data_IF_716149660872
#
_entry.id   IF_716149660872
#
_cell.length_a   1.000
_cell.length_b   1.000
_cell.length_c   1.000
_cell.angle_alpha   90.00
_cell.angle_beta   90.00
_cell.angle_gamma   90.00
#
_symmetry.space_group_name_H-M   'P 1'
#
loop_
_entity.id
_entity.type
_entity.pdbx_description
1 polymer ?
2 non-polymer ?
3 non-polymer ?
4 non-polymer ?
5 water ?
#
# COMPACT_ATOMS: atom_id res chain seq x y z
N UNK A 4 -16.58 -13.95 -8.16
CA UNK A 4 -16.44 -12.72 -7.38
C UNK A 4 -17.40 -12.76 -6.19
N UNK A 5 -16.89 -12.42 -5.01
CA UNK A 5 -17.64 -12.55 -3.76
C UNK A 5 -17.38 -11.33 -2.89
N UNK A 6 -18.44 -10.81 -2.29
CA UNK A 6 -18.32 -9.74 -1.31
C UNK A 6 -18.18 -10.36 0.07
N UNK A 7 -17.06 -10.09 0.74
CA UNK A 7 -16.82 -10.67 2.06
C UNK A 7 -17.36 -9.79 3.19
N UNK A 8 -17.21 -8.47 3.09
CA UNK A 8 -17.66 -7.59 4.14
C UNK A 8 -18.11 -6.28 3.55
N UNK A 9 -18.97 -5.57 4.29
CA UNK A 9 -19.49 -4.26 3.91
C UNK A 9 -19.40 -3.31 5.11
N UNK A 10 -19.79 -2.06 4.86
CA UNK A 10 -19.85 -1.04 5.90
C UNK A 10 -18.49 -0.76 6.54
N UNK A 11 -17.43 -0.88 5.74
CA UNK A 11 -16.09 -0.51 6.17
C UNK A 11 -15.82 0.94 5.79
N UNK A 12 -15.16 1.67 6.69
CA UNK A 12 -14.95 3.10 6.51
C UNK A 12 -13.63 3.35 5.79
N UNK A 13 -13.70 3.20 4.44
CA UNK A 13 -12.61 3.34 3.50
C UNK A 13 -11.56 2.28 3.82
N UNK A 14 -11.83 1.03 3.46
CA UNK A 14 -10.87 -0.04 3.72
C UNK A 14 -9.63 0.11 2.86
N UNK A 15 -8.50 -0.36 3.40
CA UNK A 15 -7.21 -0.35 2.72
C UNK A 15 -6.33 -1.35 3.47
N UNK A 16 -5.08 -1.47 3.03
CA UNK A 16 -4.07 -2.28 3.67
C UNK A 16 -4.47 -3.67 4.06
N UNK A 17 -5.08 -4.43 3.12
CA UNK A 17 -5.45 -5.81 3.45
C UNK A 17 -4.24 -6.72 3.69
N UNK A 18 -4.28 -7.45 4.79
CA UNK A 18 -3.27 -8.48 5.12
C UNK A 18 -4.06 -9.77 5.30
N UNK A 19 -3.88 -10.73 4.40
CA UNK A 19 -4.69 -11.93 4.40
C UNK A 19 -4.01 -13.01 5.23
N UNK A 20 -4.67 -13.43 6.28
CA UNK A 20 -4.09 -14.43 7.17
C UNK A 20 -4.12 -15.83 6.54
N UNK A 21 -3.33 -16.77 7.07
CA UNK A 21 -3.37 -18.12 6.48
C UNK A 21 -4.75 -18.72 6.44
N UNK A 22 -5.62 -18.43 7.41
CA UNK A 22 -6.94 -19.05 7.44
C UNK A 22 -7.97 -18.32 6.57
N UNK A 23 -7.56 -17.32 5.82
CA UNK A 23 -8.48 -16.58 4.97
C UNK A 23 -9.16 -15.41 5.63
N UNK A 24 -9.01 -15.22 6.94
CA UNK A 24 -9.41 -13.95 7.53
C UNK A 24 -8.47 -12.83 7.05
N UNK A 25 -8.94 -11.59 7.18
CA UNK A 25 -8.21 -10.43 6.70
C UNK A 25 -8.15 -9.41 7.82
N UNK A 26 -6.95 -8.95 8.12
CA UNK A 26 -6.75 -7.77 8.96
C UNK A 26 -6.48 -6.60 8.02
N UNK A 27 -7.29 -5.56 8.14
CA UNK A 27 -7.17 -4.43 7.24
C UNK A 27 -7.34 -3.16 8.06
N UNK A 28 -7.03 -2.00 7.40
CA UNK A 28 -7.22 -0.71 8.04
C UNK A 28 -8.48 -0.07 7.46
N UNK A 29 -9.13 0.75 8.28
CA UNK A 29 -10.26 1.60 7.89
C UNK A 29 -9.75 3.02 8.10
N UNK A 30 -9.40 3.70 7.00
CA UNK A 30 -8.69 4.96 7.14
C UNK A 30 -9.59 5.97 7.83
N UNK A 31 -10.87 6.05 7.40
CA UNK A 31 -11.78 7.06 7.97
C UNK A 31 -12.21 6.72 9.39
N UNK A 32 -12.27 5.42 9.75
CA UNK A 32 -12.61 5.05 11.11
C UNK A 32 -11.40 5.06 12.02
N UNK A 33 -10.19 5.24 11.45
CA UNK A 33 -8.96 5.28 12.21
C UNK A 33 -8.77 4.05 13.07
N UNK A 34 -8.86 2.88 12.45
CA UNK A 34 -8.75 1.65 13.23
C UNK A 34 -8.23 0.50 12.37
N UNK A 35 -7.72 -0.53 13.06
CA UNK A 35 -7.32 -1.79 12.46
C UNK A 35 -8.40 -2.81 12.77
N UNK A 36 -8.86 -3.55 11.76
CA UNK A 36 -10.07 -4.36 11.84
C UNK A 36 -9.80 -5.77 11.34
N UNK A 37 -10.26 -6.77 12.09
CA UNK A 37 -10.20 -8.16 11.67
C UNK A 37 -11.51 -8.55 11.01
N UNK A 38 -11.43 -9.06 9.79
CA UNK A 38 -12.58 -9.46 9.00
C UNK A 38 -12.52 -10.97 8.77
N UNK A 39 -13.52 -11.68 9.26
CA UNK A 39 -13.65 -13.12 9.07
C UNK A 39 -14.40 -13.43 7.79
N UNK A 40 -14.22 -14.63 7.25
CA UNK A 40 -14.77 -14.94 5.92
C UNK A 40 -16.29 -14.86 5.82
N UNK A 41 -17.02 -14.88 6.94
CA UNK A 41 -18.47 -14.79 6.91
C UNK A 41 -18.97 -13.34 7.02
N UNK A 42 -18.08 -12.37 7.14
CA UNK A 42 -18.46 -10.98 7.26
C UNK A 42 -18.40 -10.43 8.67
N UNK A 43 -18.39 -11.29 9.68
CA UNK A 43 -18.29 -10.80 11.06
C UNK A 43 -16.96 -10.09 11.22
N UNK A 44 -16.97 -9.07 12.08
CA UNK A 44 -15.84 -8.14 12.17
C UNK A 44 -15.49 -7.92 13.63
N UNK A 45 -14.22 -7.58 13.85
CA UNK A 45 -13.71 -7.28 15.18
C UNK A 45 -12.66 -6.17 15.04
N UNK A 46 -12.75 -5.15 15.88
CA UNK A 46 -11.74 -4.11 15.90
C UNK A 46 -10.52 -4.56 16.68
N UNK A 47 -9.36 -4.52 16.05
CA UNK A 47 -8.12 -4.97 16.67
C UNK A 47 -7.47 -3.85 17.49
N UNK A 48 -7.49 -2.63 16.96
CA UNK A 48 -6.85 -1.52 17.65
C UNK A 48 -7.40 -0.23 17.05
N UNK A 49 -7.53 0.78 17.90
CA UNK A 49 -7.74 2.15 17.42
C UNK A 49 -6.40 2.74 17.02
N UNK A 50 -6.33 3.33 15.83
CA UNK A 50 -5.07 3.88 15.34
C UNK A 50 -5.33 5.31 14.88
N UNK A 51 -5.25 6.29 15.79
CA UNK A 51 -5.59 7.66 15.42
C UNK A 51 -4.75 8.17 14.26
N UNK A 52 -5.39 9.03 13.45
CA UNK A 52 -4.73 9.61 12.30
C UNK A 52 -5.29 9.10 10.99
N UNK A 53 -4.42 8.51 10.17
CA UNK A 53 -4.84 7.91 8.92
C UNK A 53 -4.12 6.60 8.65
N UNK A 54 -4.47 5.54 9.38
CA UNK A 54 -3.88 4.24 9.06
C UNK A 54 -4.19 3.86 7.61
N UNK A 55 -3.14 3.61 6.83
CA UNK A 55 -3.23 3.56 5.36
C UNK A 55 -2.74 2.23 4.79
N UNK A 56 -1.82 1.55 5.44
CA UNK A 56 -1.27 0.33 4.87
C UNK A 56 -0.75 -0.51 6.00
N UNK A 57 -0.73 -1.81 5.78
CA UNK A 57 -0.36 -2.76 6.85
C UNK A 57 0.45 -3.92 6.30
N UNK A 58 1.27 -4.49 7.20
CA UNK A 58 2.09 -5.62 6.84
C UNK A 58 2.54 -6.29 8.13
N UNK A 59 2.44 -7.61 8.16
CA UNK A 59 2.89 -8.38 9.30
C UNK A 59 4.42 -8.46 9.33
N UNK A 60 5.00 -8.24 10.53
CA UNK A 60 6.43 -8.06 10.67
C UNK A 60 7.05 -9.31 11.27
N UNK A 61 8.38 -9.36 11.26
CA UNK A 61 9.06 -10.56 11.78
C UNK A 61 8.83 -10.76 13.27
N UNK A 62 8.51 -9.71 14.01
CA UNK A 62 8.22 -9.79 15.43
C UNK A 62 6.78 -10.17 15.71
N UNK A 63 6.01 -10.52 14.68
CA UNK A 63 4.64 -10.93 14.86
C UNK A 63 3.68 -9.78 15.01
N UNK A 64 4.15 -8.54 14.98
CA UNK A 64 3.29 -7.38 15.08
C UNK A 64 2.94 -6.85 13.71
N UNK A 65 1.87 -6.04 13.66
CA UNK A 65 1.34 -5.48 12.41
C UNK A 65 1.88 -4.07 12.25
N UNK A 66 2.74 -3.88 11.27
CA UNK A 66 3.34 -2.58 10.98
C UNK A 66 2.37 -1.79 10.12
N UNK A 67 2.30 -0.49 10.38
CA UNK A 67 1.27 0.38 9.83
C UNK A 67 1.91 1.63 9.23
N UNK A 68 1.51 1.99 8.03
CA UNK A 68 1.79 3.31 7.48
C UNK A 68 0.65 4.22 7.90
N UNK A 69 0.97 5.26 8.65
CA UNK A 69 0.00 6.24 9.14
C UNK A 69 0.24 7.52 8.34
N UNK A 70 -0.73 7.90 7.55
CA UNK A 70 -0.53 9.08 6.73
C UNK A 70 -0.84 10.36 7.47
N UNK A 71 -1.20 10.30 8.75
CA UNK A 71 -1.41 11.51 9.54
C UNK A 71 -2.84 12.02 9.55
N UNK A 72 -3.66 11.58 8.59
CA UNK A 72 -5.04 11.99 8.54
C UNK A 72 -5.42 12.63 7.21
N UNK A 73 -6.68 12.49 6.86
CA UNK A 73 -7.28 13.10 5.69
C UNK A 73 -8.46 13.96 6.14
N UNK A 74 -8.80 14.95 5.31
CA UNK A 74 -10.15 15.45 5.30
C UNK A 74 -11.05 14.50 4.56
N UNK A 75 -12.31 14.46 4.97
CA UNK A 75 -13.29 13.57 4.38
C UNK A 75 -14.50 14.38 3.92
N UNK A 76 -14.84 14.24 2.65
CA UNK A 76 -15.94 15.01 2.04
C UNK A 76 -16.75 14.13 1.10
N UNK A 77 -18.07 14.29 1.08
CA UNK A 77 -18.92 13.41 0.26
C UNK A 77 -18.75 13.70 -1.23
N UNK A 78 -18.56 12.63 -2.01
CA UNK A 78 -18.42 12.76 -3.46
C UNK A 78 -18.84 11.46 -4.12
N UNK A 79 -19.69 11.56 -5.15
CA UNK A 79 -20.23 10.38 -5.84
C UNK A 79 -20.73 9.33 -4.85
N UNK A 80 -21.40 9.79 -3.79
CA UNK A 80 -22.03 8.93 -2.82
C UNK A 80 -21.10 8.31 -1.81
N UNK A 81 -19.80 8.53 -1.92
CA UNK A 81 -18.82 8.00 -0.98
C UNK A 81 -18.11 9.16 -0.31
N UNK A 82 -17.69 8.94 0.94
CA UNK A 82 -16.85 9.91 1.64
C UNK A 82 -15.43 9.74 1.13
N UNK A 83 -14.93 10.72 0.39
CA UNK A 83 -13.61 10.59 -0.23
C UNK A 83 -12.56 11.34 0.57
N UNK A 84 -11.33 10.83 0.59
CA UNK A 84 -10.26 11.57 1.27
C UNK A 84 -9.88 12.83 0.50
N UNK A 85 -9.62 13.89 1.27
CA UNK A 85 -9.19 15.15 0.72
C UNK A 85 -8.07 15.73 1.56
N UNK A 86 -7.53 16.85 1.10
CA UNK A 86 -6.49 17.54 1.86
C UNK A 86 -6.96 17.77 3.29
N UNK A 87 -6.18 17.39 4.30
CA UNK A 87 -6.62 17.63 5.67
C UNK A 87 -6.40 19.07 6.10
N UNK A 88 -7.36 19.61 6.82
CA UNK A 88 -7.13 20.86 7.54
C UNK A 88 -6.04 20.63 8.57
N UNK A 89 -5.28 21.66 8.94
CA UNK A 89 -4.21 21.46 9.94
C UNK A 89 -4.68 20.70 11.15
N UNK A 90 -5.88 20.97 11.65
CA UNK A 90 -6.35 20.24 12.84
C UNK A 90 -6.71 18.79 12.55
N UNK A 91 -6.81 18.39 11.29
CA UNK A 91 -7.09 17.01 10.90
C UNK A 91 -5.83 16.21 10.62
N UNK A 92 -4.65 16.83 10.69
CA UNK A 92 -3.40 16.19 10.35
C UNK A 92 -2.50 16.16 11.59
N UNK A 93 -2.13 14.96 12.02
CA UNK A 93 -1.35 14.79 13.23
C UNK A 93 0.07 14.31 12.94
N UNK A 94 0.46 14.29 11.68
CA UNK A 94 1.80 13.88 11.31
C UNK A 94 1.86 12.45 10.81
N UNK A 95 2.68 12.21 9.81
CA UNK A 95 2.83 10.87 9.28
C UNK A 95 3.83 10.09 10.13
N UNK A 96 3.64 8.79 10.15
CA UNK A 96 4.52 7.94 10.95
C UNK A 96 4.47 6.50 10.47
N UNK A 97 5.42 5.72 10.96
CA UNK A 97 5.39 4.27 10.86
C UNK A 97 5.11 3.77 12.26
N UNK A 98 4.06 2.94 12.39
CA UNK A 98 3.62 2.45 13.69
C UNK A 98 3.56 0.93 13.69
N UNK A 99 3.38 0.37 14.89
CA UNK A 99 3.38 -1.07 15.12
C UNK A 99 2.25 -1.39 16.10
N UNK A 100 1.48 -2.43 15.81
CA UNK A 100 0.32 -2.81 16.61
C UNK A 100 0.52 -4.23 17.11
N UNK A 101 0.43 -4.41 18.41
CA UNK A 101 0.34 -5.74 18.99
C UNK A 101 -1.08 -6.25 18.80
N UNK A 102 -1.23 -7.28 17.98
CA UNK A 102 -2.57 -7.74 17.63
C UNK A 102 -3.32 -8.30 18.83
N UNK A 103 -2.61 -8.85 19.80
CA UNK A 103 -3.29 -9.49 20.94
C UNK A 103 -3.72 -8.47 21.98
N UNK A 104 -2.95 -7.40 22.17
CA UNK A 104 -3.26 -6.40 23.19
C UNK A 104 -3.88 -5.14 22.62
N UNK A 105 -3.82 -4.95 21.32
CA UNK A 105 -4.24 -3.71 20.70
C UNK A 105 -3.31 -2.53 20.92
N UNK A 106 -2.17 -2.74 21.56
CA UNK A 106 -1.24 -1.66 21.86
C UNK A 106 -0.60 -1.14 20.57
N UNK A 107 -0.52 0.18 20.46
CA UNK A 107 0.04 0.85 19.29
C UNK A 107 1.30 1.59 19.70
N UNK A 108 2.39 1.37 18.96
CA UNK A 108 3.66 2.03 19.20
C UNK A 108 4.05 2.82 17.95
N UNK A 109 4.56 4.04 18.14
CA UNK A 109 5.08 4.84 17.03
C UNK A 109 6.59 4.67 16.95
N UNK A 110 7.08 4.25 15.77
CA UNK A 110 8.47 3.89 15.55
C UNK A 110 9.28 5.01 14.92
N UNK A 111 8.74 5.65 13.87
CA UNK A 111 9.46 6.70 13.19
C UNK A 111 8.46 7.78 12.79
N UNK A 112 8.78 9.04 13.09
CA UNK A 112 8.04 10.20 12.63
C UNK A 112 8.80 11.01 11.58
N UNK A 113 10.10 10.76 11.45
CA UNK A 113 10.95 11.53 10.56
C UNK A 113 11.94 10.59 9.89
N UNK A 114 12.56 11.10 8.82
CA UNK A 114 13.78 10.57 8.23
C UNK A 114 14.80 11.70 8.27
N UNK A 115 15.85 11.51 9.07
CA UNK A 115 16.76 12.62 9.31
C UNK A 115 16.02 13.75 9.98
N UNK A 116 16.16 14.96 9.43
CA UNK A 116 15.52 16.13 10.00
C UNK A 116 14.17 16.45 9.37
N UNK A 117 13.67 15.59 8.47
CA UNK A 117 12.45 15.86 7.76
C UNK A 117 11.33 14.99 8.27
N UNK A 118 10.23 15.57 8.77
CA UNK A 118 9.08 14.73 9.15
C UNK A 118 8.54 13.94 7.98
N UNK A 119 8.11 12.73 8.26
CA UNK A 119 7.35 11.95 7.30
C UNK A 119 5.99 12.61 7.08
N UNK A 120 5.51 12.62 5.83
CA UNK A 120 4.29 13.36 5.51
C UNK A 120 3.07 12.44 5.44
N UNK A 121 2.99 11.61 4.41
CA UNK A 121 1.88 10.70 4.24
C UNK A 121 2.28 9.28 3.91
N UNK A 122 2.92 8.60 4.84
CA UNK A 122 3.19 7.19 4.60
C UNK A 122 1.95 6.44 4.14
N UNK A 123 2.14 5.58 3.12
CA UNK A 123 1.02 4.97 2.43
C UNK A 123 1.00 3.44 2.50
N UNK A 124 1.97 2.76 1.91
CA UNK A 124 1.99 1.30 1.93
C UNK A 124 3.42 0.80 2.15
N UNK A 125 3.54 -0.52 2.41
CA UNK A 125 4.82 -1.02 2.90
C UNK A 125 4.96 -2.51 2.58
N UNK A 126 6.21 -2.95 2.52
CA UNK A 126 6.52 -4.35 2.23
C UNK A 126 7.85 -4.70 2.88
N UNK A 127 7.91 -5.89 3.48
CA UNK A 127 9.11 -6.41 4.11
C UNK A 127 9.96 -7.25 3.15
N UNK A 128 11.27 -7.03 3.17
CA UNK A 128 12.17 -7.98 2.52
C UNK A 128 12.46 -9.15 3.47
N UNK A 129 13.14 -10.18 2.95
CA UNK A 129 13.29 -11.42 3.73
C UNK A 129 14.16 -11.27 4.97
N UNK A 130 14.93 -10.18 5.05
CA UNK A 130 15.79 -9.88 6.18
C UNK A 130 15.07 -9.09 7.27
N UNK A 131 13.83 -8.67 7.01
CA UNK A 131 13.11 -7.89 7.97
C UNK A 131 13.23 -6.41 7.77
N UNK A 132 13.94 -5.97 6.74
CA UNK A 132 13.90 -4.57 6.35
C UNK A 132 12.55 -4.22 5.80
N UNK A 133 12.21 -2.93 5.91
CA UNK A 133 10.85 -2.49 5.64
C UNK A 133 10.93 -1.34 4.63
N UNK A 134 10.38 -1.60 3.46
CA UNK A 134 10.22 -0.58 2.41
C UNK A 134 8.87 0.09 2.64
N UNK A 135 8.78 1.43 2.38
CA UNK A 135 7.47 2.03 2.40
C UNK A 135 7.47 3.29 1.54
N UNK A 136 6.30 3.61 1.07
CA UNK A 136 6.07 4.81 0.28
C UNK A 136 5.54 5.96 1.12
N UNK A 137 5.77 7.17 0.62
CA UNK A 137 5.20 8.37 1.21
C UNK A 137 4.46 9.05 0.06
N UNK A 138 3.15 9.12 0.17
CA UNK A 138 2.33 9.79 -0.85
C UNK A 138 2.42 11.30 -0.78
N UNK A 139 2.89 11.83 0.34
CA UNK A 139 2.79 13.23 0.69
C UNK A 139 1.37 13.64 1.08
N UNK A 140 1.28 14.90 1.50
CA UNK A 140 -0.01 15.48 1.86
C UNK A 140 -0.35 16.55 0.86
N UNK A 141 -1.63 16.72 0.66
CA UNK A 141 -2.17 17.85 -0.12
C UNK A 141 -2.49 19.03 0.81
N UNK A 142 -2.37 20.26 0.28
CA UNK A 142 -2.76 21.45 1.02
C UNK A 142 -3.60 22.23 0.05
N UNK A 143 -4.01 23.45 0.39
CA UNK A 143 -5.04 24.13 -0.39
C UNK A 143 -4.51 24.51 -1.77
N UNK A 144 -3.24 24.88 -1.86
CA UNK A 144 -2.70 25.36 -3.13
C UNK A 144 -1.42 24.65 -3.55
N UNK A 145 -1.04 23.57 -2.90
CA UNK A 145 0.19 22.90 -3.25
C UNK A 145 0.09 21.50 -2.70
N UNK A 146 1.14 20.71 -2.95
CA UNK A 146 1.15 19.32 -2.51
C UNK A 146 2.59 18.84 -2.40
N UNK A 147 2.79 17.87 -1.50
CA UNK A 147 4.11 17.29 -1.32
C UNK A 147 4.50 16.38 -2.47
N UNK A 148 5.82 16.23 -2.66
CA UNK A 148 6.35 15.25 -3.59
C UNK A 148 6.25 13.87 -2.95
N UNK A 149 6.37 12.84 -3.79
CA UNK A 149 6.42 11.46 -3.30
C UNK A 149 7.81 11.00 -2.93
N UNK A 150 7.88 9.88 -2.21
CA UNK A 150 9.17 9.36 -1.79
C UNK A 150 8.99 7.91 -1.39
N UNK A 151 10.14 7.22 -1.25
CA UNK A 151 10.17 5.86 -0.74
C UNK A 151 11.35 5.72 0.21
N UNK A 152 11.14 4.96 1.27
CA UNK A 152 12.10 4.86 2.36
C UNK A 152 12.33 3.40 2.65
N UNK A 153 13.46 3.11 3.31
CA UNK A 153 13.76 1.75 3.78
C UNK A 153 14.22 1.84 5.21
N UNK A 154 13.62 1.01 6.07
CA UNK A 154 14.01 0.86 7.47
C UNK A 154 14.80 -0.43 7.58
N UNK A 155 16.02 -0.32 8.09
CA UNK A 155 16.94 -1.46 8.14
C UNK A 155 16.40 -2.52 9.08
N UNK A 156 16.75 -3.78 8.82
CA UNK A 156 16.38 -4.88 9.74
C UNK A 156 16.61 -4.53 11.20
N UNK A 157 15.67 -4.97 12.03
CA UNK A 157 15.69 -4.62 13.43
C UNK A 157 15.14 -3.29 13.80
N UNK A 158 14.72 -2.49 12.80
CA UNK A 158 14.11 -1.18 12.99
C UNK A 158 15.12 -0.21 13.59
N UNK A 159 16.39 -0.30 13.13
CA UNK A 159 17.49 0.50 13.64
C UNK A 159 17.52 1.93 13.10
N UNK A 160 17.31 2.08 11.81
CA UNK A 160 17.36 3.40 11.21
C UNK A 160 16.60 3.41 9.90
N UNK A 161 16.19 4.60 9.51
CA UNK A 161 15.41 4.81 8.29
C UNK A 161 16.27 5.58 7.30
N UNK A 162 16.19 5.23 6.03
CA UNK A 162 16.95 5.91 4.98
C UNK A 162 16.01 6.30 3.83
N UNK A 163 16.34 7.41 3.18
CA UNK A 163 15.60 7.86 2.02
C UNK A 163 16.18 7.20 0.79
N UNK A 164 15.34 6.47 0.05
CA UNK A 164 15.81 5.79 -1.16
C UNK A 164 15.32 6.41 -2.45
N UNK A 165 14.12 6.98 -2.46
CA UNK A 165 13.57 7.66 -3.64
C UNK A 165 12.92 8.93 -3.14
N UNK A 166 13.18 10.06 -3.80
CA UNK A 166 12.57 11.31 -3.38
C UNK A 166 12.35 12.20 -4.59
N UNK A 167 11.26 12.93 -4.57
CA UNK A 167 11.03 14.00 -5.53
C UNK A 167 10.17 13.62 -6.70
N UNK A 168 9.60 12.42 -6.68
CA UNK A 168 8.66 11.97 -7.70
C UNK A 168 7.28 12.55 -7.40
N UNK A 169 6.30 12.26 -8.26
CA UNK A 169 4.91 12.47 -7.90
C UNK A 169 4.51 11.47 -6.81
N UNK A 170 3.37 11.70 -6.16
CA UNK A 170 2.96 10.84 -5.03
C UNK A 170 3.10 9.35 -5.33
N UNK A 171 3.80 8.67 -4.43
CA UNK A 171 3.98 7.23 -4.51
C UNK A 171 3.07 6.49 -3.54
N UNK A 172 2.64 5.30 -3.94
CA UNK A 172 1.49 4.65 -3.32
C UNK A 172 1.81 3.18 -3.12
N UNK A 173 1.46 2.33 -4.08
CA UNK A 173 1.77 0.92 -3.95
C UNK A 173 3.26 0.63 -3.96
N UNK A 174 3.68 -0.39 -3.22
CA UNK A 174 5.09 -0.75 -3.24
C UNK A 174 5.20 -2.24 -3.05
N UNK A 175 6.15 -2.85 -3.78
CA UNK A 175 6.35 -4.28 -3.69
C UNK A 175 7.73 -4.68 -4.15
N UNK A 176 8.07 -5.94 -3.86
CA UNK A 176 9.35 -6.52 -4.23
C UNK A 176 9.13 -7.62 -5.26
N UNK A 177 10.08 -7.76 -6.17
CA UNK A 177 10.08 -8.89 -7.09
C UNK A 177 10.29 -10.18 -6.32
N UNK A 178 9.98 -11.33 -6.94
CA UNK A 178 10.23 -12.61 -6.24
C UNK A 178 11.65 -12.75 -5.73
N UNK A 179 12.65 -12.42 -6.56
CA UNK A 179 14.04 -12.52 -6.12
C UNK A 179 14.50 -11.32 -5.29
N UNK A 180 13.63 -10.31 -5.13
CA UNK A 180 13.84 -9.14 -4.28
C UNK A 180 14.99 -8.26 -4.76
N UNK A 181 15.42 -8.42 -6.02
CA UNK A 181 16.40 -7.53 -6.62
C UNK A 181 15.77 -6.28 -7.24
N UNK A 182 14.44 -6.21 -7.29
CA UNK A 182 13.74 -5.06 -7.87
C UNK A 182 12.64 -4.64 -6.91
N UNK A 183 12.52 -3.33 -6.67
CA UNK A 183 11.45 -2.74 -5.88
C UNK A 183 10.57 -1.97 -6.86
N UNK A 184 9.25 -2.11 -6.73
CA UNK A 184 8.30 -1.40 -7.57
C UNK A 184 7.53 -0.38 -6.76
N UNK A 185 7.34 0.83 -7.30
CA UNK A 185 6.55 1.85 -6.64
C UNK A 185 5.55 2.31 -7.66
N UNK A 186 4.28 2.34 -7.28
CA UNK A 186 3.26 2.92 -8.14
C UNK A 186 3.10 4.43 -7.92
N UNK A 187 3.12 5.19 -9.01
CA UNK A 187 2.93 6.63 -8.96
C UNK A 187 1.47 6.93 -9.24
N UNK A 188 0.79 7.61 -8.30
CA UNK A 188 -0.67 7.63 -8.33
C UNK A 188 -1.20 8.46 -9.49
N UNK A 189 -0.91 9.74 -9.59
CA UNK A 189 -1.61 10.57 -10.60
C UNK A 189 -1.31 10.19 -12.03
N UNK A 190 -0.12 9.65 -12.30
CA UNK A 190 0.29 9.35 -13.66
C UNK A 190 -0.09 7.96 -14.10
N UNK A 191 -0.51 7.08 -13.18
CA UNK A 191 -0.74 5.71 -13.56
C UNK A 191 0.50 5.06 -14.12
N UNK A 192 1.67 5.34 -13.53
CA UNK A 192 2.92 4.72 -13.96
C UNK A 192 3.48 3.83 -12.86
N UNK A 193 4.00 2.69 -13.27
CA UNK A 193 4.70 1.76 -12.37
C UNK A 193 6.20 1.92 -12.59
N UNK A 194 6.92 2.26 -11.52
CA UNK A 194 8.34 2.52 -11.58
C UNK A 194 9.06 1.32 -10.99
N UNK A 195 10.11 0.87 -11.67
CA UNK A 195 10.94 -0.27 -11.25
C UNK A 195 12.31 0.24 -10.84
N UNK A 196 12.74 -0.08 -9.60
CA UNK A 196 14.00 0.38 -9.07
C UNK A 196 14.90 -0.83 -8.88
N UNK A 197 16.01 -0.88 -9.62
CA UNK A 197 17.00 -1.93 -9.40
C UNK A 197 17.66 -1.72 -8.04
N UNK A 198 17.90 -2.82 -7.32
CA UNK A 198 18.54 -2.77 -6.02
C UNK A 198 19.94 -3.36 -6.13
N UNK A 199 20.94 -2.62 -5.62
CA UNK A 199 22.29 -3.15 -5.55
C UNK A 199 22.42 -4.20 -4.45
N UNK A 200 21.55 -4.13 -3.46
CA UNK A 200 21.47 -5.06 -2.36
C UNK A 200 20.25 -4.72 -1.53
N UNK A 201 20.00 -5.48 -0.49
CA UNK A 201 18.84 -5.18 0.37
C UNK A 201 18.77 -3.72 0.83
N UNK A 202 17.67 -3.08 0.52
CA UNK A 202 17.38 -1.73 0.99
C UNK A 202 18.04 -0.60 0.24
N UNK A 203 18.73 -0.87 -0.89
CA UNK A 203 19.57 0.12 -1.55
C UNK A 203 19.24 0.16 -3.03
N UNK A 204 18.63 1.27 -3.45
CA UNK A 204 18.37 1.46 -4.88
C UNK A 204 19.68 1.72 -5.60
N UNK A 205 19.85 1.06 -6.75
CA UNK A 205 20.99 1.32 -7.62
C UNK A 205 20.59 2.37 -8.64
N UNK A 206 21.11 3.59 -8.56
CA UNK A 206 20.60 4.67 -9.42
C UNK A 206 20.83 4.36 -10.91
N UNK A 207 19.77 4.56 -11.70
CA UNK A 207 19.80 4.39 -13.14
C UNK A 207 20.16 5.73 -13.79
N UNK A 208 20.45 5.68 -15.09
CA UNK A 208 20.73 6.90 -15.84
C UNK A 208 19.46 7.71 -16.01
N UNK A 209 19.58 9.03 -15.85
CA UNK A 209 18.42 9.91 -15.98
C UNK A 209 17.87 9.84 -17.40
N UNK A 210 16.54 9.97 -17.51
CA UNK A 210 15.86 9.97 -18.80
C UNK A 210 15.46 11.37 -19.22
N UNK A 211 14.96 12.17 -18.28
CA UNK A 211 14.47 13.51 -18.60
C UNK A 211 14.70 14.45 -17.41
N UNK A 212 14.27 14.04 -16.22
CA UNK A 212 14.43 14.89 -15.04
C UNK A 212 14.65 13.99 -13.82
N UNK A 213 15.91 13.67 -13.57
CA UNK A 213 16.32 13.05 -12.31
C UNK A 213 15.57 11.79 -11.93
N UNK A 214 15.28 10.92 -12.89
CA UNK A 214 14.64 9.64 -12.57
C UNK A 214 15.69 8.68 -12.04
N UNK A 215 15.37 8.03 -10.92
CA UNK A 215 16.24 7.01 -10.33
C UNK A 215 15.83 5.60 -10.74
N UNK A 216 14.62 5.43 -11.25
CA UNK A 216 14.13 4.13 -11.68
C UNK A 216 13.59 4.16 -13.08
N UNK A 217 13.02 3.06 -13.55
CA UNK A 217 12.54 2.95 -14.91
C UNK A 217 11.02 2.92 -14.95
N UNK A 218 10.36 3.80 -15.73
CA UNK A 218 8.91 3.71 -15.83
C UNK A 218 8.52 2.56 -16.76
N UNK A 219 8.34 1.34 -16.22
CA UNK A 219 8.16 0.21 -17.11
C UNK A 219 6.77 0.19 -17.73
N UNK A 220 5.81 0.84 -17.10
CA UNK A 220 4.47 0.89 -17.68
C UNK A 220 3.77 2.19 -17.31
N UNK A 221 3.12 2.80 -18.28
CA UNK A 221 2.26 3.91 -18.00
C UNK A 221 0.93 3.77 -18.72
N UNK A 222 -0.16 3.74 -17.95
CA UNK A 222 -1.47 3.54 -18.55
C UNK A 222 -1.86 4.80 -19.32
N UNK A 223 -2.69 4.60 -20.32
CA UNK A 223 -3.23 5.70 -21.10
C UNK A 223 -4.48 6.28 -20.47
N UNK A 224 -5.04 7.28 -21.12
CA UNK A 224 -6.34 7.74 -20.69
C UNK A 224 -6.29 8.48 -19.37
N UNK A 225 -7.33 8.29 -18.57
CA UNK A 225 -7.45 8.92 -17.25
C UNK A 225 -7.56 7.76 -16.28
N UNK A 226 -6.40 7.27 -15.86
CA UNK A 226 -6.28 6.13 -14.94
C UNK A 226 -5.14 6.42 -13.96
N UNK A 227 -5.39 6.17 -12.69
CA UNK A 227 -4.40 6.41 -11.66
C UNK A 227 -4.21 5.13 -10.87
N UNK A 228 -3.05 5.04 -10.22
CA UNK A 228 -2.69 3.85 -9.46
C UNK A 228 -2.84 4.09 -7.95
N UNK A 229 -3.18 3.01 -7.25
CA UNK A 229 -3.21 3.02 -5.78
C UNK A 229 -2.18 1.98 -5.33
N UNK A 230 -2.58 1.01 -4.52
CA UNK A 230 -1.62 0.06 -3.98
C UNK A 230 -1.53 -1.20 -4.84
N UNK A 231 -0.67 -2.18 -4.45
CA UNK A 231 -0.40 -3.28 -5.36
C UNK A 231 -0.01 -4.53 -4.58
N UNK A 232 0.08 -5.64 -5.31
CA UNK A 232 0.60 -6.92 -4.81
C UNK A 232 1.28 -7.67 -5.96
N UNK A 233 2.35 -8.40 -5.64
CA UNK A 233 3.16 -9.06 -6.66
C UNK A 233 2.79 -10.54 -6.71
N UNK A 234 2.87 -11.13 -7.91
CA UNK A 234 2.62 -12.54 -8.18
C UNK A 234 3.92 -13.36 -8.10
N UNK A 235 3.79 -14.66 -7.85
CA UNK A 235 4.98 -15.51 -7.88
C UNK A 235 5.63 -15.49 -9.26
N UNK A 236 4.85 -15.27 -10.32
CA UNK A 236 5.40 -15.11 -11.66
C UNK A 236 6.25 -13.85 -11.82
N UNK A 237 6.14 -12.89 -10.91
CA UNK A 237 6.81 -11.62 -11.04
C UNK A 237 5.93 -10.50 -11.52
N UNK A 238 4.74 -10.79 -12.03
CA UNK A 238 3.83 -9.73 -12.45
C UNK A 238 3.42 -8.89 -11.25
N UNK A 239 3.17 -7.59 -11.51
CA UNK A 239 2.79 -6.64 -10.48
C UNK A 239 1.33 -6.28 -10.72
N UNK A 240 0.49 -6.54 -9.72
CA UNK A 240 -0.95 -6.31 -9.81
C UNK A 240 -1.29 -5.02 -9.09
N UNK A 241 -1.71 -3.99 -9.84
CA UNK A 241 -1.85 -2.67 -9.26
C UNK A 241 -3.33 -2.25 -9.31
N UNK A 242 -3.86 -1.87 -8.14
CA UNK A 242 -5.20 -1.35 -8.06
C UNK A 242 -5.23 -0.06 -8.85
N UNK A 243 -6.23 0.04 -9.72
CA UNK A 243 -6.28 1.14 -10.69
C UNK A 243 -7.56 1.96 -10.49
N UNK A 244 -7.37 3.24 -10.14
CA UNK A 244 -8.46 4.13 -9.81
C UNK A 244 -9.03 4.69 -11.09
N UNK A 245 -10.28 5.15 -11.02
CA UNK A 245 -11.03 5.77 -12.12
C UNK A 245 -11.61 4.69 -13.02
N UNK A 246 -10.75 3.92 -13.66
CA UNK A 246 -11.21 2.80 -14.47
C UNK A 246 -11.68 1.60 -13.63
N UNK A 247 -11.27 1.49 -12.36
CA UNK A 247 -11.81 0.48 -11.45
C UNK A 247 -11.44 -0.95 -11.79
N UNK A 248 -10.16 -1.26 -11.68
CA UNK A 248 -9.68 -2.57 -12.10
C UNK A 248 -8.35 -2.87 -11.40
N UNK A 249 -7.91 -4.11 -11.56
CA UNK A 249 -6.55 -4.50 -11.24
C UNK A 249 -5.77 -4.58 -12.53
N UNK A 250 -4.69 -3.82 -12.63
CA UNK A 250 -3.83 -3.81 -13.81
C UNK A 250 -2.65 -4.75 -13.54
N UNK A 251 -2.50 -5.78 -14.36
CA UNK A 251 -1.45 -6.79 -14.21
C UNK A 251 -0.32 -6.44 -15.17
N UNK A 252 0.83 -6.09 -14.62
CA UNK A 252 1.98 -5.63 -15.40
C UNK A 252 3.13 -6.62 -15.27
N UNK A 253 3.65 -7.07 -16.40
CA UNK A 253 4.75 -8.02 -16.39
C UNK A 253 6.04 -7.31 -16.02
N UNK A 254 7.05 -8.03 -15.54
CA UNK A 254 8.30 -7.38 -15.14
C UNK A 254 8.93 -6.53 -16.24
N UNK A 255 8.63 -6.82 -17.51
CA UNK A 255 9.17 -6.08 -18.64
C UNK A 255 8.34 -4.85 -18.99
N UNK A 256 7.24 -4.61 -18.29
CA UNK A 256 6.38 -3.47 -18.54
C UNK A 256 5.09 -3.80 -19.27
N UNK A 257 4.97 -4.99 -19.84
CA UNK A 257 3.82 -5.34 -20.64
C UNK A 257 2.56 -5.35 -19.79
N UNK A 258 1.48 -4.78 -20.32
CA UNK A 258 0.17 -4.82 -19.68
C UNK A 258 -0.46 -6.18 -19.99
N UNK A 259 -0.42 -7.09 -19.02
CA UNK A 259 -0.93 -8.44 -19.24
C UNK A 259 -2.44 -8.42 -19.39
N UNK A 260 -3.13 -7.77 -18.46
CA UNK A 260 -4.60 -7.70 -18.49
C UNK A 260 -5.04 -6.64 -17.51
N UNK A 261 -6.34 -6.32 -17.54
CA UNK A 261 -6.98 -5.46 -16.56
C UNK A 261 -8.25 -6.15 -16.13
N UNK A 262 -8.40 -6.37 -14.82
CA UNK A 262 -9.51 -7.14 -14.26
C UNK A 262 -10.49 -6.15 -13.64
N UNK A 263 -11.70 -5.98 -14.18
CA UNK A 263 -12.63 -5.01 -13.60
C UNK A 263 -13.09 -5.45 -12.22
N UNK A 264 -13.32 -4.46 -11.36
CA UNK A 264 -13.76 -4.69 -10.00
C UNK A 264 -15.12 -4.07 -9.66
N UNK A 265 -15.58 -3.10 -10.43
CA UNK A 265 -16.88 -2.49 -10.21
C UNK A 265 -16.86 -1.26 -9.33
N UNK A 266 -15.69 -0.80 -8.89
CA UNK A 266 -15.57 0.38 -8.05
C UNK A 266 -14.46 1.26 -8.62
N UNK A 267 -14.82 2.49 -8.99
CA UNK A 267 -13.81 3.43 -9.44
C UNK A 267 -12.71 3.67 -8.41
N UNK A 268 -13.01 3.48 -7.14
CA UNK A 268 -12.03 3.66 -6.07
C UNK A 268 -11.56 2.31 -5.57
N UNK A 269 -10.97 1.52 -6.46
CA UNK A 269 -10.28 0.28 -6.08
C UNK A 269 -8.89 0.62 -5.59
N UNK A 270 -8.52 0.14 -4.35
CA UNK A 270 -7.38 0.74 -3.69
C UNK A 270 -6.25 -0.23 -3.39
N UNK A 271 -6.54 -1.49 -3.11
CA UNK A 271 -5.46 -2.42 -2.78
C UNK A 271 -5.86 -3.85 -3.12
N UNK A 272 -4.85 -4.73 -3.11
CA UNK A 272 -5.03 -6.14 -3.43
C UNK A 272 -4.01 -6.90 -2.62
N UNK A 273 -4.38 -8.11 -2.23
CA UNK A 273 -3.52 -9.00 -1.45
C UNK A 273 -3.96 -10.43 -1.74
N UNK A 274 -2.99 -11.35 -1.76
CA UNK A 274 -3.26 -12.74 -2.12
C UNK A 274 -3.28 -13.63 -0.89
N UNK A 275 -4.23 -14.53 -0.87
CA UNK A 275 -4.27 -15.57 0.13
C UNK A 275 -5.12 -16.72 -0.31
N UNK A 276 -5.55 -17.52 0.65
CA UNK A 276 -6.35 -18.67 0.37
C UNK A 276 -5.50 -19.82 -0.15
N UNK A 277 -6.15 -20.90 -0.56
CA UNK A 277 -5.40 -22.03 -1.13
C UNK A 277 -4.51 -21.60 -2.30
N UNK A 278 -3.25 -22.01 -2.24
CA UNK A 278 -2.23 -21.74 -3.24
C UNK A 278 -2.02 -20.24 -3.49
N UNK A 279 -2.48 -19.38 -2.58
CA UNK A 279 -2.47 -17.93 -2.78
C UNK A 279 -3.06 -17.56 -4.13
N UNK A 280 -4.05 -18.32 -4.58
CA UNK A 280 -4.71 -18.00 -5.85
C UNK A 280 -6.04 -17.27 -5.67
N UNK A 281 -6.26 -16.67 -4.50
CA UNK A 281 -7.42 -15.83 -4.27
C UNK A 281 -6.99 -14.39 -4.05
N UNK A 282 -7.62 -13.46 -4.77
CA UNK A 282 -7.31 -12.05 -4.65
C UNK A 282 -8.33 -11.38 -3.72
N UNK A 283 -7.82 -10.75 -2.66
CA UNK A 283 -8.62 -9.99 -1.71
C UNK A 283 -8.38 -8.50 -1.98
N UNK A 284 -9.46 -7.78 -2.26
CA UNK A 284 -9.39 -6.46 -2.88
C UNK A 284 -10.30 -5.52 -2.11
N UNK A 285 -9.79 -4.32 -1.82
CA UNK A 285 -10.50 -3.31 -1.05
C UNK A 285 -11.16 -2.37 -2.04
N UNK A 286 -12.49 -2.36 -2.05
CA UNK A 286 -13.28 -1.41 -2.86
C UNK A 286 -13.66 -0.27 -1.91
N UNK A 287 -12.83 0.76 -1.88
CA UNK A 287 -12.93 1.76 -0.82
C UNK A 287 -14.08 2.72 -1.07
N UNK A 288 -14.53 2.85 -2.31
CA UNK A 288 -15.72 3.66 -2.57
C UNK A 288 -16.98 3.02 -2.02
N UNK A 289 -17.19 1.74 -2.33
CA UNK A 289 -18.34 1.02 -1.82
C UNK A 289 -18.20 0.62 -0.36
N UNK A 290 -16.98 0.62 0.17
CA UNK A 290 -16.75 0.24 1.55
C UNK A 290 -16.70 -1.26 1.77
N UNK A 291 -16.16 -1.98 0.80
CA UNK A 291 -16.28 -3.43 0.76
C UNK A 291 -14.92 -4.09 0.64
N UNK A 292 -14.81 -5.28 1.22
CA UNK A 292 -13.73 -6.22 0.97
C UNK A 292 -14.31 -7.34 0.11
N UNK A 293 -13.71 -7.59 -1.05
CA UNK A 293 -14.20 -8.61 -1.96
C UNK A 293 -13.12 -9.68 -2.13
N UNK A 294 -13.56 -10.84 -2.59
CA UNK A 294 -12.66 -11.91 -2.97
C UNK A 294 -12.91 -12.27 -4.43
N UNK A 295 -11.87 -12.73 -5.10
CA UNK A 295 -11.90 -13.06 -6.51
C UNK A 295 -10.87 -14.16 -6.79
N UNK A 296 -11.24 -15.09 -7.66
CA UNK A 296 -10.30 -16.10 -8.10
C UNK A 296 -9.27 -15.52 -9.05
N UNK A 297 -8.01 -15.85 -8.82
CA UNK A 297 -6.90 -15.30 -9.60
C UNK A 297 -6.31 -16.42 -10.45
N UNK A 298 -5.98 -16.11 -11.70
CA UNK A 298 -5.52 -17.15 -12.62
C UNK A 298 -4.11 -17.62 -12.31
N UNK A 299 -3.35 -16.86 -11.54
CA UNK A 299 -1.96 -17.17 -11.22
C UNK A 299 -1.77 -17.01 -9.72
N UNK A 300 -0.78 -17.70 -9.15
CA UNK A 300 -0.57 -17.60 -7.70
C UNK A 300 0.16 -16.32 -7.27
N UNK A 301 -0.23 -15.84 -6.10
CA UNK A 301 0.44 -14.69 -5.52
C UNK A 301 1.82 -15.02 -4.96
N UNK A 302 2.64 -13.98 -4.85
CA UNK A 302 3.96 -14.10 -4.27
C UNK A 302 3.81 -14.15 -2.77
N UNK A 303 4.28 -15.22 -2.10
CA UNK A 303 4.20 -15.23 -0.65
C UNK A 303 4.95 -14.07 -0.04
N UNK A 304 4.30 -13.40 0.90
CA UNK A 304 4.92 -12.30 1.62
C UNK A 304 5.82 -12.84 2.73
N UNK A 305 6.90 -12.11 2.98
CA UNK A 305 7.79 -12.49 4.07
C UNK A 305 7.08 -12.37 5.42
N UNK A 306 7.32 -13.33 6.30
CA UNK A 306 6.80 -13.34 7.65
C UNK A 306 5.28 -13.47 7.74
N UNK A 307 4.58 -13.62 6.60
CA UNK A 307 3.17 -13.95 6.60
C UNK A 307 2.89 -15.27 5.88
N UNK A 308 3.41 -15.42 4.67
CA UNK A 308 3.17 -16.60 3.86
C UNK A 308 4.37 -17.52 3.80
N UNK A 309 5.59 -16.99 3.98
CA UNK A 309 6.80 -17.83 4.11
C UNK A 309 7.78 -17.33 5.21
#
# INVERSE_FOLDING_TARGET
MSNVRVLATDLAFPEGPVVMPDGSVVLVEIRAQQLTRVWPDGRKEVVAKVPGGPNGAALGPDGKMYICNNGGFGWFPSRGTMMPGAPAPHEYIGGSIQRVDLQSGEVETLFDKCGEHPLKGPNDLVFDKHGGLWFTDLGKRRARDMDVGAAYYIKPGMTEITEQVFGTLPLNGIGLSPDEATMYAAETPTGRLWAFDLSGPGEVKPRDVIYRGEKGKPICGLGGYQMFDSLAVEASGNVCVATLVSGCISVIAPDGTLVEQVPTGDRVTTNIAFGGPDLKTAYITLSGKGELIAMDWSRPGLPLNFLNK
#
